data_IF_102979815511
#
_entry.id   IF_102979815511
#
_cell.length_a   1.000
_cell.length_b   1.000
_cell.length_c   1.000
_cell.angle_alpha   90.00
_cell.angle_beta   90.00
_cell.angle_gamma   90.00
#
_symmetry.space_group_name_H-M   'P 1'
#
loop_
_entity.id
_entity.type
_entity.pdbx_description
1 polymer ?
#
# COMPACT_ATOMS: atom_id res chain seq x y z
N UNK A 1 30.53 83.70 -35.31
CA UNK A 1 31.43 83.26 -34.43
C UNK A 1 30.33 83.14 -33.29
N UNK A 2 29.08 82.02 -33.63
CA UNK A 2 28.40 81.82 -32.47
C UNK A 2 28.53 81.04 -31.27
N UNK A 3 29.02 81.39 -29.62
CA UNK A 3 29.47 80.96 -28.84
C UNK A 3 28.06 80.02 -28.15
N UNK A 4 28.02 79.16 -28.21
CA UNK A 4 26.79 77.91 -27.31
C UNK A 4 27.32 78.17 -25.85
N UNK A 5 26.18 78.83 -25.47
CA UNK A 5 26.10 78.70 -23.73
C UNK A 5 26.03 76.71 -23.68
N UNK A 6 26.68 76.06 -22.79
CA UNK A 6 26.08 75.10 -21.90
C UNK A 6 25.37 75.60 -21.30
N UNK A 7 24.36 75.18 -21.12
CA UNK A 7 23.05 75.35 -20.01
C UNK A 7 24.13 74.37 -18.95
N UNK A 8 24.55 75.29 -17.84
CA UNK A 8 25.03 74.44 -16.48
C UNK A 8 23.61 73.51 -15.91
N UNK A 9 23.54 72.66 -15.75
CA UNK A 9 22.94 71.85 -15.44
C UNK A 9 23.04 72.21 -13.73
N UNK A 10 21.71 72.64 -12.72
CA UNK A 10 22.13 72.91 -11.59
C UNK A 10 22.21 71.63 -10.60
N UNK A 11 23.05 71.79 -9.85
CA UNK A 11 23.82 70.68 -8.89
C UNK A 11 22.39 70.39 -7.89
N UNK A 12 22.37 69.26 -8.54
CA UNK A 12 21.21 68.31 -7.82
C UNK A 12 21.23 68.64 -5.93
N UNK A 13 20.40 69.16 -5.31
CA UNK A 13 20.89 69.31 -3.57
C UNK A 13 20.75 67.53 -3.26
N UNK A 14 21.43 66.94 -2.45
CA UNK A 14 21.97 65.92 -1.77
C UNK A 14 20.38 64.89 -1.44
N UNK A 15 19.74 65.80 -0.80
CA UNK A 15 18.09 64.78 -0.78
C UNK A 15 17.22 64.65 -1.76
N UNK A 16 17.86 64.99 -3.15
CA UNK A 16 17.00 64.50 -4.16
C UNK A 16 17.63 63.20 -4.61
N UNK A 17 18.90 62.90 -4.77
CA UNK A 17 19.86 61.48 -4.77
C UNK A 17 19.49 60.83 -3.35
N UNK A 18 19.22 60.95 -2.03
CA UNK A 18 18.51 60.32 -1.20
C UNK A 18 17.14 59.60 -1.72
N UNK A 19 15.90 60.61 -2.21
CA UNK A 19 14.76 60.16 -2.75
C UNK A 19 14.64 59.79 -3.78
N UNK A 20 16.03 59.63 -4.63
CA UNK A 20 15.96 58.81 -5.80
C UNK A 20 16.46 57.42 -5.29
N UNK A 21 17.60 57.03 -4.66
CA UNK A 21 17.95 56.26 -4.19
C UNK A 21 16.79 55.15 -3.32
N UNK A 22 16.05 56.09 -2.25
CA UNK A 22 15.03 55.23 -1.54
C UNK A 22 13.57 55.01 -2.37
N UNK A 23 13.24 55.63 -3.77
CA UNK A 23 12.25 54.86 -4.34
C UNK A 23 12.84 53.42 -5.02
N UNK A 24 13.88 53.97 -5.57
CA UNK A 24 14.72 52.50 -6.23
C UNK A 24 14.73 51.03 -5.28
N UNK A 25 14.82 51.78 -3.96
CA UNK A 25 15.25 50.85 -3.11
C UNK A 25 13.80 50.43 -2.53
N UNK A 26 12.62 51.19 -2.78
CA UNK A 26 11.57 50.28 -2.23
C UNK A 26 10.63 50.03 -3.21
N UNK A 27 10.94 49.96 -4.44
CA UNK A 27 10.78 49.44 -5.81
C UNK A 27 11.38 47.87 -5.99
N UNK A 28 12.27 47.85 -5.59
CA UNK A 28 12.99 46.47 -5.43
C UNK A 28 12.27 45.67 -4.67
N UNK A 29 12.43 46.33 -2.90
CA UNK A 29 11.88 45.67 -1.69
C UNK A 29 10.73 44.97 -1.94
N UNK A 30 9.79 45.96 -2.80
CA UNK A 30 7.88 45.86 -2.73
C UNK A 30 8.24 44.41 -3.52
N UNK A 31 8.70 44.81 -5.11
CA UNK A 31 9.05 43.50 -5.86
C UNK A 31 9.50 41.78 -5.20
N UNK A 32 10.12 42.51 -4.07
CA UNK A 32 11.04 40.83 -3.58
C UNK A 32 9.89 40.32 -2.57
N UNK A 33 8.99 41.29 -1.86
CA UNK A 33 7.91 40.64 -0.92
C UNK A 33 6.67 40.59 -1.44
N UNK A 34 6.58 40.78 -3.24
CA UNK A 34 5.43 40.32 -3.75
C UNK A 34 5.94 39.21 -4.45
N UNK A 35 6.99 39.02 -4.64
CA UNK A 35 7.82 37.46 -5.12
C UNK A 35 7.49 36.54 -3.95
N UNK A 36 8.07 36.95 -2.82
CA UNK A 36 8.19 35.89 -1.60
C UNK A 36 6.78 35.61 -0.90
N UNK A 37 5.42 36.61 -1.45
CA UNK A 37 4.43 36.34 -0.88
C UNK A 37 3.40 35.21 -1.70
N UNK A 38 3.54 35.35 -3.19
CA UNK A 38 3.77 34.62 -4.17
C UNK A 38 4.24 33.19 -4.33
N UNK A 39 5.51 33.09 -3.94
CA UNK A 39 6.04 32.00 -3.82
C UNK A 39 5.49 30.98 -2.33
N UNK A 40 5.46 31.41 -1.35
CA UNK A 40 4.67 31.19 0.08
C UNK A 40 3.09 30.26 -0.22
N UNK A 41 2.33 31.36 -1.27
CA UNK A 41 1.18 30.80 -1.66
C UNK A 41 1.37 29.98 -2.67
N UNK A 42 1.80 29.47 -3.62
CA UNK A 42 2.10 28.39 -4.56
C UNK A 42 2.47 27.18 -3.99
N UNK A 43 3.30 27.55 -2.77
CA UNK A 43 4.21 26.17 -1.54
C UNK A 43 2.68 25.34 -0.84
N UNK A 44 1.94 26.60 -0.47
CA UNK A 44 0.77 26.22 0.24
C UNK A 44 -0.05 25.34 -0.29
N UNK A 45 -0.62 26.10 -2.10
CA UNK A 45 -1.48 25.24 -3.26
C UNK A 45 -1.09 23.82 -3.18
N UNK A 46 0.07 23.75 -3.59
CA UNK A 46 1.17 22.25 -3.63
C UNK A 46 0.94 21.31 -2.91
N UNK A 47 1.41 21.90 -1.34
CA UNK A 47 1.51 21.04 0.14
C UNK A 47 -0.64 20.69 0.11
N UNK A 48 -1.78 21.13 -0.56
CA UNK A 48 -2.82 20.92 -0.17
C UNK A 48 -3.19 20.14 -0.86
N UNK A 49 -2.39 20.15 -2.31
CA UNK A 49 -2.55 19.24 -3.54
C UNK A 49 -2.12 17.67 -2.95
N UNK A 50 -1.08 17.79 -2.42
CA UNK A 50 -0.27 16.31 -1.98
C UNK A 50 -0.89 15.62 -0.87
N UNK A 51 -1.46 16.26 0.23
CA UNK A 51 -2.49 15.80 1.24
C UNK A 51 -3.80 15.50 0.11
N UNK A 52 -3.96 15.90 -0.31
CA UNK A 52 -5.36 15.09 -1.12
C UNK A 52 -4.93 13.75 -1.90
N UNK A 53 -4.21 13.66 -2.24
CA UNK A 53 -3.67 13.04 -3.22
C UNK A 53 -3.41 11.69 -2.07
N UNK A 54 -2.78 12.44 -1.56
CA UNK A 54 -2.07 11.39 0.26
C UNK A 54 -3.55 10.93 0.96
N UNK A 55 -4.84 11.19 1.02
CA UNK A 55 -5.84 10.91 1.43
C UNK A 55 -6.44 9.87 0.37
N UNK A 56 -6.35 10.25 -1.05
CA UNK A 56 -7.10 9.17 -1.80
C UNK A 56 -6.09 7.85 -2.02
N UNK A 57 -5.02 8.24 -1.67
CA UNK A 57 -4.24 6.84 -1.76
C UNK A 57 -4.33 5.92 -0.32
N UNK A 58 -4.78 6.53 0.44
CA UNK A 58 -5.00 6.37 1.88
C UNK A 58 -6.61 5.19 1.72
N UNK A 59 -7.23 5.90 1.34
CA UNK A 59 -8.83 5.53 0.89
C UNK A 59 -8.57 4.47 0.19
N UNK A 60 -8.04 4.28 -0.70
CA UNK A 60 -7.84 3.06 -1.68
C UNK A 60 -6.55 1.80 -0.69
N UNK A 61 -5.60 2.29 0.04
CA UNK A 61 -5.31 1.24 0.37
C UNK A 61 -6.09 0.81 1.78
N UNK A 62 -6.92 1.83 2.23
CA UNK A 62 -7.96 0.94 3.48
C UNK A 62 -8.63 -0.07 2.57
N UNK A 63 -9.46 0.32 1.44
CA UNK A 63 -10.28 -0.99 0.80
C UNK A 63 -9.09 -1.94 0.37
N UNK A 64 -7.91 -2.16 -0.09
CA UNK A 64 -7.30 -2.95 -0.24
C UNK A 64 -6.86 -3.85 0.99
N UNK A 65 -6.23 -3.26 2.27
CA UNK A 65 -6.31 -3.71 3.54
C UNK A 65 -7.40 -5.22 3.72
N UNK A 66 -9.07 -4.49 3.72
CA UNK A 66 -10.04 -4.70 4.08
C UNK A 66 -10.57 -6.32 2.90
N UNK A 67 -10.06 -5.97 1.56
CA UNK A 67 -10.31 -6.97 0.82
C UNK A 67 -9.18 -8.11 0.94
N UNK A 68 -7.91 -7.46 1.68
CA UNK A 68 -7.01 -8.75 1.67
C UNK A 68 -7.28 -10.11 3.57
N UNK A 69 -8.09 -8.72 4.22
CA UNK A 69 -8.26 -9.42 5.73
C UNK A 69 -9.27 -10.47 4.94
N UNK A 70 -10.05 -10.22 4.68
CA UNK A 70 -11.33 -11.21 4.07
C UNK A 70 -10.70 -12.17 3.75
N UNK A 71 -9.87 -11.90 2.77
CA UNK A 71 -9.93 -12.86 1.74
C UNK A 71 -8.56 -14.23 2.61
N UNK A 72 -7.78 -13.84 3.37
CA UNK A 72 -6.87 -14.53 4.22
C UNK A 72 -7.81 -14.93 5.30
N UNK A 73 -8.85 -14.77 6.13
CA UNK A 73 -9.82 -15.15 6.94
C UNK A 73 -10.66 -16.53 5.99
N UNK A 74 -10.74 -16.07 5.07
CA UNK A 74 -12.03 -16.97 4.03
C UNK A 74 -10.84 -18.69 3.86
N UNK A 75 -9.51 -18.12 4.05
CA UNK A 75 -8.96 -18.98 3.57
C UNK A 75 -8.05 -19.73 4.61
N UNK A 76 -7.90 -19.32 6.11
CA UNK A 76 -7.96 -19.49 6.93
C UNK A 76 -9.19 -21.03 7.58
N UNK A 77 -10.23 -20.48 7.26
CA UNK A 77 -11.34 -21.25 7.58
C UNK A 77 -11.03 -22.22 6.40
N UNK A 78 -10.90 -22.34 5.04
CA UNK A 78 -10.91 -23.04 4.52
C UNK A 78 -9.68 -24.17 5.06
N UNK A 79 -8.36 -23.78 5.53
CA UNK A 79 -7.08 -24.59 5.90
C UNK A 79 -7.87 -25.46 7.42
N UNK A 80 -8.87 -24.84 8.56
CA UNK A 80 -9.45 -25.32 9.20
C UNK A 80 -9.95 -26.61 9.04
N UNK A 81 -11.25 -26.49 7.32
CA UNK A 81 -12.08 -27.28 7.14
C UNK A 81 -11.26 -28.56 6.44
N UNK A 82 -9.74 -28.03 5.48
CA UNK A 82 -9.39 -29.11 4.50
C UNK A 82 -8.61 -30.03 5.96
N UNK A 83 -7.95 -29.71 7.37
CA UNK A 83 -7.41 -30.51 8.04
C UNK A 83 -8.40 -31.52 8.68
N UNK A 84 -9.40 -30.78 9.21
CA UNK A 84 -10.18 -31.78 9.84
C UNK A 84 -10.94 -32.72 9.08
N UNK A 85 -10.83 -32.37 7.81
CA UNK A 85 -11.65 -33.77 6.68
C UNK A 85 -10.40 -35.02 6.46
N UNK A 86 -9.08 -34.14 6.47
CA UNK A 86 -8.12 -34.71 6.37
C UNK A 86 -7.94 -36.27 7.40
N UNK A 87 -8.22 -35.44 8.78
CA UNK A 87 -8.16 -36.17 9.67
C UNK A 87 -9.24 -36.98 10.64
N UNK A 88 -10.42 -36.88 9.45
CA UNK A 88 -11.46 -37.96 9.74
C UNK A 88 -11.15 -39.40 9.41
N UNK A 89 -12.11 -40.10 10.09
CA UNK A 89 -12.43 -41.53 10.31
C UNK A 89 -12.01 -42.45 8.95
N UNK A 90 -12.91 -41.21 7.84
CA UNK A 90 -12.31 -42.12 6.20
C UNK A 90 -12.60 -40.83 5.55
N UNK A 91 -11.61 -40.26 4.88
CA UNK A 91 -11.14 -38.86 4.64
C UNK A 91 -11.84 -39.64 2.84
N UNK A 92 -11.35 -40.57 2.91
CA UNK A 92 -12.11 -40.86 1.42
C UNK A 92 -12.86 -40.80 0.85
N UNK A 93 -14.04 -41.39 2.02
CA UNK A 93 -15.37 -40.88 1.74
C UNK A 93 -15.77 -39.26 1.28
N UNK A 94 -14.92 -38.39 1.11
CA UNK A 94 -15.21 -36.96 1.64
C UNK A 94 -14.35 -36.46 0.55
N UNK A 95 -13.17 -37.15 0.07
CA UNK A 95 -11.78 -36.46 -0.67
C UNK A 95 -12.47 -35.36 -1.93
N UNK A 96 -13.74 -35.45 -2.60
CA UNK A 96 -14.04 -34.86 -3.38
C UNK A 96 -13.87 -33.38 -2.53
N UNK A 97 -14.27 -32.91 -1.19
CA UNK A 97 -14.55 -32.07 -0.76
C UNK A 97 -13.11 -31.53 -0.44
N UNK A 98 -12.18 -32.35 0.21
CA UNK A 98 -10.82 -32.23 0.36
C UNK A 98 -9.77 -31.63 -1.12
N UNK A 99 -9.94 -32.22 -1.71
CA UNK A 99 -9.67 -32.35 -3.55
C UNK A 99 -9.67 -30.42 -3.45
N UNK A 100 -11.25 -29.78 -3.35
CA UNK A 100 -11.71 -28.74 -4.20
C UNK A 100 -11.02 -27.77 -2.54
N UNK A 101 -11.10 -27.92 -0.90
CA UNK A 101 -10.26 -27.39 -0.33
C UNK A 101 -9.09 -26.82 -0.84
N UNK A 102 -8.09 -28.23 -0.85
CA UNK A 102 -6.33 -27.98 -1.17
C UNK A 102 -6.49 -27.19 -2.88
N UNK A 103 -7.19 -27.93 -3.20
CA UNK A 103 -6.82 -26.59 -4.57
C UNK A 103 -7.29 -25.13 -4.65
N UNK A 104 -8.02 -24.31 -3.90
CA UNK A 104 -8.38 -23.48 -3.40
C UNK A 104 -7.29 -22.59 -2.31
N UNK A 105 -6.69 -23.26 -1.39
CA UNK A 105 -6.19 -22.80 -0.52
C UNK A 105 -4.56 -22.11 -1.02
N UNK A 106 -3.71 -22.77 -1.72
CA UNK A 106 -2.98 -22.06 -2.47
C UNK A 106 -3.23 -20.77 -3.48
N UNK A 107 -4.10 -20.89 -3.84
CA UNK A 107 -4.72 -19.51 -4.97
C UNK A 107 -5.22 -18.82 -4.31
N UNK A 108 -5.45 -19.02 -2.99
CA UNK A 108 -5.66 -17.74 -1.80
C UNK A 108 -4.72 -16.12 -2.54
N UNK A 109 -5.99 -15.12 -3.05
CA UNK A 109 -5.42 -13.93 -3.51
C UNK A 109 -3.67 -13.68 -2.66
N UNK A 110 -2.99 -13.54 -3.62
CA UNK A 110 -1.84 -13.38 -3.63
C UNK A 110 -1.35 -12.18 -2.56
N UNK A 111 0.04 -11.67 -2.42
CA UNK A 111 0.91 -11.12 -1.51
C UNK A 111 0.53 -9.28 -1.32
N UNK A 112 0.48 -9.35 -2.93
CA UNK A 112 0.32 -7.45 -2.96
C UNK A 112 -0.75 -7.16 -1.98
N UNK A 113 -0.32 -6.57 -1.15
CA UNK A 113 -1.05 -5.41 -1.08
C UNK A 113 -0.59 -4.16 -2.02
N UNK A 114 -1.74 -3.87 -2.22
CA UNK A 114 -1.34 -2.96 -3.23
C UNK A 114 -1.48 -1.82 -2.55
N UNK A 115 -0.60 -1.51 -1.72
CA UNK A 115 -0.30 0.20 -0.76
C UNK A 115 0.13 0.89 -1.72
N UNK A 116 -0.61 2.01 -1.85
CA UNK A 116 -0.26 3.25 -2.74
C UNK A 116 1.03 4.56 -2.07
N UNK A 117 2.14 3.67 -2.84
CA UNK A 117 3.23 4.88 -2.41
C UNK A 117 3.31 6.00 -3.74
N UNK A 118 2.98 6.25 -4.56
CA UNK A 118 2.75 6.93 -5.46
C UNK A 118 3.15 8.05 -5.24
N UNK A 119 1.92 8.75 -4.47
CA UNK A 119 1.92 10.52 -3.61
C UNK A 119 3.67 10.13 -2.70
N UNK A 120 3.93 9.63 -1.74
CA UNK A 120 4.56 9.60 -0.87
C UNK A 120 6.11 9.57 -1.60
N UNK A 121 6.29 8.67 -2.41
CA UNK A 121 7.44 8.05 -3.23
C UNK A 121 7.83 9.91 -4.00
N UNK A 122 6.47 10.26 -4.99
CA UNK A 122 7.04 11.37 -5.45
C UNK A 122 7.09 12.77 -4.43
N UNK A 123 6.39 12.81 -3.50
CA UNK A 123 6.78 13.98 -2.26
C UNK A 123 8.60 13.52 -1.91
N UNK A 124 8.86 12.57 -1.73
CA UNK A 124 10.11 12.04 -1.31
C UNK A 124 11.25 12.23 -2.44
N UNK A 125 11.36 11.85 -3.87
CA UNK A 125 11.88 11.81 -4.55
C UNK A 125 12.41 13.55 -5.09
N UNK A 126 11.08 14.46 -4.96
CA UNK A 126 11.20 15.31 -5.58
C UNK A 126 11.48 16.79 -4.58
N UNK A 127 11.97 15.90 -2.98
CA UNK A 127 12.27 16.96 -1.95
C UNK A 127 11.09 17.46 -1.47
N UNK A 128 9.89 17.47 -1.76
CA UNK A 128 8.91 18.48 -1.76
C UNK A 128 8.17 18.09 0.03
N UNK A 129 8.63 16.74 0.46
CA UNK A 129 8.45 16.58 1.82
C UNK A 129 8.59 17.76 3.04
N UNK A 130 9.59 18.85 2.34
CA UNK A 130 9.51 19.94 3.31
C UNK A 130 8.10 20.78 2.87
N UNK A 131 7.63 20.61 2.18
CA UNK A 131 5.69 21.57 2.21
C UNK A 131 5.38 21.52 2.99
N UNK A 132 5.16 20.38 3.58
CA UNK A 132 4.01 19.62 4.78
C UNK A 132 4.95 20.18 5.86
N UNK A 133 4.87 21.13 6.37
CA UNK A 133 5.12 22.41 7.48
C UNK A 133 4.50 21.82 9.00
N UNK A 134 3.74 21.04 8.63
CA UNK A 134 3.06 20.39 10.16
C UNK A 134 4.07 19.19 10.52
N UNK A 135 5.01 19.23 11.38
CA UNK A 135 5.95 17.99 11.92
C UNK A 135 5.32 16.87 12.34
N UNK A 136 4.14 16.57 13.10
CA UNK A 136 3.52 15.49 13.41
C UNK A 136 2.69 15.47 11.86
N UNK A 137 2.29 15.48 11.44
CA UNK A 137 1.81 15.19 9.85
C UNK A 137 2.83 14.64 9.40
N UNK A 138 3.92 15.62 9.33
CA UNK A 138 5.21 14.48 8.46
C UNK A 138 5.31 12.80 9.14
N UNK A 139 6.01 13.36 10.23
CA UNK A 139 6.02 12.23 11.23
C UNK A 139 4.97 10.86 10.90
N UNK A 140 3.36 11.38 11.00
CA UNK A 140 2.25 10.47 10.66
C UNK A 140 2.56 9.75 9.41
N UNK A 141 2.68 10.41 8.56
CA UNK A 141 3.14 10.14 7.11
C UNK A 141 3.91 8.91 7.10
N UNK A 142 5.11 9.47 7.08
CA UNK A 142 6.49 8.72 7.33
C UNK A 142 6.29 7.57 7.81
N UNK A 143 5.36 7.23 9.26
CA UNK A 143 5.19 5.95 10.18
C UNK A 143 4.31 4.94 9.17
N UNK A 144 3.33 5.40 8.75
CA UNK A 144 2.83 4.72 8.20
C UNK A 144 3.08 4.08 7.15
N UNK A 145 3.55 5.00 6.23
CA UNK A 145 4.95 4.35 4.73
C UNK A 145 5.65 3.44 5.63
N UNK A 146 6.49 3.75 6.01
CA UNK A 146 7.70 2.58 6.90
C UNK A 146 6.77 1.65 7.22
N UNK A 147 5.95 1.70 7.95
CA UNK A 147 4.89 0.47 8.54
C UNK A 147 4.83 -0.31 7.34
N UNK A 148 4.32 0.21 6.37
CA UNK A 148 3.98 -0.56 4.80
C UNK A 148 4.53 -1.16 4.39
N UNK A 149 6.01 -0.43 4.32
CA UNK A 149 7.33 -0.89 4.17
C UNK A 149 7.55 -2.31 4.52
N UNK A 150 7.59 -2.38 6.11
CA UNK A 150 8.00 -3.81 6.86
C UNK A 150 7.22 -5.01 6.49
N UNK A 151 5.75 -4.22 6.02
CA UNK A 151 4.94 -5.69 5.32
C UNK A 151 5.53 -6.86 4.48
N UNK A 152 6.45 -6.27 3.58
CA UNK A 152 7.60 -6.69 2.45
C UNK A 152 8.21 -8.52 2.83
N UNK A 153 8.62 -8.64 3.78
CA UNK A 153 9.61 -9.73 4.44
C UNK A 153 7.93 -10.64 4.95
N UNK A 154 6.82 -9.73 5.69
CA UNK A 154 6.24 -11.21 6.12
C UNK A 154 5.32 -11.41 4.80
N UNK A 155 5.29 -10.55 3.75
CA UNK A 155 4.83 -10.81 2.40
C UNK A 155 5.22 -12.25 1.77
N UNK A 156 6.84 -12.22 1.98
CA UNK A 156 7.80 -12.92 1.18
C UNK A 156 7.38 -14.44 2.33
N UNK A 157 7.75 -14.35 3.04
CA UNK A 157 7.81 -15.68 4.14
C UNK A 157 5.91 -16.12 3.67
N UNK A 158 4.58 -15.62 3.57
CA UNK A 158 3.66 -16.26 3.46
C UNK A 158 3.67 -16.74 1.97
N UNK A 159 4.38 -16.00 1.40
CA UNK A 159 4.53 -16.75 -0.33
C UNK A 159 5.55 -17.91 -0.06
N UNK A 160 6.56 -18.19 0.52
CA UNK A 160 7.45 -18.82 0.66
C UNK A 160 6.43 -20.33 1.18
N UNK A 161 5.82 -20.08 2.30
CA UNK A 161 4.90 -21.13 3.03
C UNK A 161 3.82 -21.66 2.28
N UNK A 162 3.24 -20.57 1.19
CA UNK A 162 2.30 -21.43 0.25
C UNK A 162 3.05 -21.87 -0.83
N UNK A 163 4.45 -21.65 -1.53
CA UNK A 163 4.65 -22.24 -2.60
C UNK A 163 5.11 -23.81 -2.25
N UNK A 164 5.98 -24.02 -0.51
CA UNK A 164 5.80 -24.57 0.43
C UNK A 164 4.85 -25.76 0.08
N UNK A 165 3.73 -25.43 0.89
CA UNK A 165 2.49 -26.42 0.53
C UNK A 165 1.94 -26.87 -0.58
N UNK A 166 2.27 -25.95 -2.38
CA UNK A 166 2.15 -26.41 -3.17
C UNK A 166 2.55 -27.44 -3.66
N UNK A 167 4.19 -27.53 -3.68
CA UNK A 167 5.15 -28.17 -3.89
C UNK A 167 4.74 -29.92 -3.41
N UNK A 168 3.82 -29.76 -1.65
CA UNK A 168 3.71 -31.10 -0.62
C UNK A 168 2.65 -31.77 -1.37
N UNK A 169 1.52 -30.67 -2.42
CA UNK A 169 0.30 -31.44 -2.29
C UNK A 169 0.15 -32.68 -3.32
N UNK A 170 1.29 -33.13 -4.13
CA UNK A 170 1.60 -33.88 -5.02
C UNK A 170 1.26 -35.10 -4.49
N UNK A 171 2.18 -35.12 -3.20
CA UNK A 171 2.24 -36.87 -2.53
C UNK A 171 0.66 -37.19 -1.60
N UNK A 172 -0.31 -36.60 -2.12
CA UNK A 172 -1.46 -36.78 -1.36
C UNK A 172 -2.75 -36.72 -2.43
N UNK A 173 -2.34 -35.89 -3.54
CA UNK A 173 -3.71 -35.53 -4.51
C UNK A 173 -3.09 -36.12 -5.63
N UNK A 174 -3.96 -36.20 -6.79
CA UNK A 174 -3.63 -37.03 -8.55
C UNK A 174 -3.82 -35.46 -9.34
N UNK A 175 -2.87 -35.04 -10.22
CA UNK A 175 -2.78 -34.04 -10.65
C UNK A 175 -4.11 -33.80 -11.94
N UNK A 176 -4.30 -35.54 -12.03
CA UNK A 176 -5.14 -35.39 -13.44
C UNK A 176 -6.91 -35.12 -12.85
N UNK A 177 -6.87 -35.09 -11.37
CA UNK A 177 -7.76 -34.79 -10.88
C UNK A 177 -8.08 -32.94 -10.52
N UNK A 178 -6.97 -32.72 -10.44
CA UNK A 178 -7.20 -31.04 -10.53
C UNK A 178 -7.04 -30.74 -11.66
N UNK A 179 -6.78 -31.32 -12.55
CA UNK A 179 -6.67 -31.08 -14.03
C UNK A 179 -8.52 -30.71 -14.57
N UNK A 180 -9.03 -31.20 -14.09
CA UNK A 180 -10.66 -31.93 -13.89
C UNK A 180 -11.65 -31.22 -13.62
N UNK A 181 -10.77 -30.39 -12.31
CA UNK A 181 -11.46 -29.45 -11.27
C UNK A 181 -11.22 -28.23 -12.03
N UNK A 182 -10.30 -27.83 -13.14
CA UNK A 182 -10.18 -26.25 -13.53
C UNK A 182 -10.77 -26.30 -14.94
N UNK A 183 -11.69 -25.39 -14.61
CA UNK A 183 -12.27 -24.37 -15.83
C UNK A 183 -11.66 -24.33 -16.99
N UNK A 184 -11.41 -24.66 -18.13
CA UNK A 184 -10.71 -24.85 -19.20
C UNK A 184 -10.47 -23.52 -20.18
N UNK A 185 -11.67 -22.68 -20.04
CA UNK A 185 -11.32 -21.13 -20.55
C UNK A 185 -10.99 -19.96 -19.39
N UNK A 186 -11.34 -20.24 -17.90
CA UNK A 186 -11.24 -19.71 -16.87
C UNK A 186 -10.64 -20.23 -15.66
N UNK A 187 -9.03 -20.51 -15.76
CA UNK A 187 -8.38 -21.42 -14.62
C UNK A 187 -8.29 -20.75 -13.50
N UNK A 188 -8.95 -20.00 -13.24
CA UNK A 188 -9.40 -19.44 -11.72
C UNK A 188 -10.76 -19.79 -11.15
N UNK A 189 -11.62 -20.16 -11.98
CA UNK A 189 -12.42 -20.88 -11.40
C UNK A 189 -12.42 -22.73 -11.50
N UNK A 190 -12.49 -22.91 -10.04
CA UNK A 190 -12.53 -24.37 -9.63
C UNK A 190 -13.43 -24.65 -9.13
N UNK A 191 -13.93 -26.09 -10.10
CA UNK A 191 -15.38 -26.97 -9.54
C UNK A 191 -15.25 -28.22 -8.85
N UNK A 192 -15.91 -28.11 -7.70
CA UNK A 192 -15.77 -29.61 -6.92
C UNK A 192 -15.79 -30.88 -7.43
N UNK A 193 -15.07 -31.95 -7.21
CA UNK A 193 -15.48 -33.16 -7.83
C UNK A 193 -16.81 -33.39 -7.63
N UNK A 194 -17.54 -33.89 -8.68
CA UNK A 194 -18.77 -34.42 -8.32
C UNK A 194 -18.94 -35.81 -8.30
N UNK A 195 -17.76 -36.46 -7.65
CA UNK A 195 -17.39 -37.80 -6.75
C UNK A 195 -16.52 -37.96 -6.20
N UNK A 196 -16.34 -39.26 -5.47
CA UNK A 196 -14.91 -38.82 -4.43
C UNK A 196 -13.90 -39.55 -4.78
N UNK A 197 -13.03 -39.11 -5.68
CA UNK A 197 -12.13 -39.72 -5.73
C UNK A 197 -10.98 -39.82 -4.84
N UNK A 198 -10.02 -41.00 -5.33
CA UNK A 198 -9.43 -41.44 -4.50
C UNK A 198 -7.85 -40.77 -4.24
N UNK A 199 -7.54 -40.64 -3.03
CA UNK A 199 -6.19 -39.93 -2.49
C UNK A 199 -5.36 -41.07 -3.04
N UNK A 200 -3.88 -40.11 -3.41
CA UNK A 200 -2.89 -41.44 -3.86
C UNK A 200 -2.44 -42.08 -2.86
N UNK A 201 -2.38 -41.56 -1.58
CA UNK A 201 -2.10 -42.38 -0.67
C UNK A 201 -3.25 -41.94 1.19
N UNK A 202 -3.55 -43.08 1.74
CA UNK A 202 -3.73 -42.91 3.17
C UNK A 202 -2.74 -42.51 4.62
N UNK A 203 -1.42 -42.39 4.06
CA UNK A 203 -0.40 -42.72 4.85
C UNK A 203 -0.55 -41.77 6.02
N UNK A 204 -0.06 -41.76 7.31
CA UNK A 204 -0.81 -41.26 8.38
C UNK A 204 0.49 -39.51 8.56
N UNK A 205 1.87 -40.44 7.95
CA UNK A 205 2.85 -39.29 7.44
C UNK A 205 2.34 -38.87 6.64
N UNK A 206 2.21 -38.82 5.15
CA UNK A 206 1.96 -37.97 4.66
C UNK A 206 1.24 -37.27 4.83
N UNK A 207 -0.51 -37.54 5.39
CA UNK A 207 -1.20 -36.97 6.01
C UNK A 207 -1.04 -35.59 6.90
N UNK A 208 0.00 -36.05 7.53
CA UNK A 208 -0.03 -35.53 8.49
C UNK A 208 1.32 -34.23 8.19
N UNK A 209 1.92 -34.88 7.23
CA UNK A 209 3.10 -33.62 6.52
C UNK A 209 2.17 -32.54 6.19
N UNK A 210 1.15 -32.91 5.31
CA UNK A 210 0.49 -31.82 4.33
C UNK A 210 -0.39 -30.75 5.72
N UNK A 211 -0.91 -31.84 6.75
CA UNK A 211 -1.43 -30.68 7.96
C UNK A 211 -0.57 -30.03 8.42
N UNK A 212 -0.01 -30.05 8.57
CA UNK A 212 1.57 -29.60 9.58
C UNK A 212 1.76 -28.25 8.39
N UNK A 213 1.73 -28.21 7.41
CA UNK A 213 2.17 -27.43 5.71
C UNK A 213 1.27 -26.46 6.13
N UNK A 214 -0.18 -26.86 6.49
CA UNK A 214 -1.34 -26.00 6.62
C UNK A 214 -1.58 -25.15 7.22
N UNK A 215 -0.96 -25.83 8.73
CA UNK A 215 -0.92 -25.12 10.38
C UNK A 215 0.06 -23.77 9.98
N UNK A 216 1.02 -24.09 9.57
CA UNK A 216 2.15 -23.10 9.34
C UNK A 216 1.49 -22.09 8.73
N UNK A 217 0.85 -21.91 7.23
CA UNK A 217 0.46 -21.45 6.42
C UNK A 217 -0.34 -20.66 6.89
N UNK A 218 -1.87 -21.04 7.70
CA UNK A 218 -2.49 -20.45 8.38
C UNK A 218 -1.94 -19.68 9.42
N UNK A 219 -0.92 -19.81 9.99
CA UNK A 219 -0.30 -19.20 10.99
C UNK A 219 0.14 -17.72 10.82
N UNK A 220 1.01 -17.77 9.44
CA UNK A 220 1.33 -16.84 8.50
C UNK A 220 0.08 -15.75 7.83
N UNK A 221 -0.68 -16.49 7.82
CA UNK A 221 -1.59 -15.62 7.37
C UNK A 221 -2.34 -14.63 8.61
N UNK A 222 -2.54 -15.46 9.97
CA UNK A 222 -2.84 -14.86 11.07
C UNK A 222 -2.16 -13.77 11.38
N UNK A 223 -0.91 -13.94 11.36
CA UNK A 223 -0.09 -13.32 11.40
C UNK A 223 0.03 -11.61 10.61
N UNK A 224 0.25 -11.91 9.28
CA UNK A 224 -0.26 -10.92 8.33
C UNK A 224 -1.51 -10.15 8.68
N UNK A 225 -2.64 -10.76 9.18
CA UNK A 225 -4.18 -10.26 9.33
C UNK A 225 -3.75 -9.33 10.51
N UNK A 226 -3.32 -9.58 11.66
CA UNK A 226 -3.02 -8.88 12.74
C UNK A 226 -2.13 -7.36 12.35
N UNK A 227 -1.32 -7.58 11.68
CA UNK A 227 -0.31 -6.00 11.49
C UNK A 227 -1.23 -5.75 10.26
N UNK A 228 -1.85 -6.34 9.12
CA UNK A 228 -2.94 -5.03 8.65
C UNK A 228 -3.83 -4.13 8.79
N UNK A 229 -4.59 -5.15 9.84
CA UNK A 229 -5.37 -4.45 10.94
C UNK A 229 -5.02 -3.41 11.68
N UNK A 230 -3.64 -3.33 11.97
CA UNK A 230 -2.85 -2.29 12.71
C UNK A 230 -3.02 -1.32 11.74
N UNK A 231 -2.17 -1.44 10.69
CA UNK A 231 -2.11 -0.28 9.15
C UNK A 231 -2.81 0.10 8.91
N UNK A 232 -4.43 -0.41 9.02
CA UNK A 232 -5.80 -0.22 8.58
C UNK A 232 -6.45 0.65 9.69
N UNK A 233 -5.60 0.82 10.56
CA UNK A 233 -6.15 1.56 11.87
C UNK A 233 -5.06 2.92 11.45
N UNK A 234 -3.92 2.40 11.37
CA UNK A 234 -3.40 3.90 11.21
C UNK A 234 -3.38 4.68 9.85
N UNK A 235 -3.41 3.91 9.31
CA UNK A 235 -4.55 4.76 8.24
C UNK A 235 -5.59 5.92 8.29
N UNK A 236 -6.70 5.25 8.69
CA UNK A 236 -7.94 5.85 8.90
C UNK A 236 -7.50 7.09 10.00
N UNK A 237 -6.60 6.83 10.90
CA UNK A 237 -6.02 8.08 12.02
C UNK A 237 -5.51 9.35 11.15
N UNK A 238 -4.07 8.59 10.37
CA UNK A 238 -3.87 9.47 9.36
C UNK A 238 -4.61 10.35 8.44
N UNK A 239 -5.57 9.75 7.37
CA UNK A 239 -7.26 10.12 6.97
C UNK A 239 -7.19 11.61 7.51
N UNK A 240 -7.83 11.42 9.03
CA UNK A 240 -8.94 12.01 9.39
C UNK A 240 -7.81 13.10 10.32
N UNK A 241 -6.52 13.13 10.59
CA UNK A 241 -5.52 14.24 11.00
C UNK A 241 -5.69 14.99 10.19
N UNK A 242 -5.11 14.25 8.84
CA UNK A 242 -4.91 14.96 7.43
C UNK A 242 -6.41 16.20 7.32
N UNK A 243 -7.30 15.47 7.22
CA UNK A 243 -8.73 15.68 6.93
C UNK A 243 -8.81 16.98 7.94
N UNK A 244 -8.74 17.07 8.83
CA UNK A 244 -8.99 18.04 9.92
C UNK A 244 -7.99 19.30 10.23
N UNK A 245 -6.71 18.72 9.89
CA UNK A 245 -5.62 19.69 9.88
C UNK A 245 -5.59 20.86 8.57
N UNK A 246 -6.01 19.91 7.54
CA UNK A 246 -5.77 20.80 6.26
C UNK A 246 -7.41 21.17 5.58
N UNK A 247 -8.19 20.83 6.47
CA UNK A 247 -9.53 21.46 6.23
C UNK A 247 -10.52 20.99 5.25
N UNK A 248 -10.48 19.92 4.63
CA UNK A 248 -10.21 18.98 3.60
C UNK A 248 -11.69 17.94 4.05
N UNK A 249 -12.75 17.57 2.95
CA UNK A 249 -13.66 17.12 3.30
C UNK A 249 -13.34 15.88 2.39
#
# INVERSE_FOLDING_TARGET
MEVHHHAHTPRKKWTHYFWEFLMLFLAVFCGFLAEYQLEHTIEHQREKQYIRSLIEDLKKDTASIRFSLRMRDITCKRIDSAVLLLKSKSPEAISGKIYFLARQIPYSPGPSLGISTKTFDQLKNSGNLRLIRKMKMLDMISNYYYDAATMNWAMDMSFQNQHDLFLSLHKLFDAAIFQQMTDPVHPFIIYEPTVNPSLLTTNPLVINEICTRFHFTKGTHRAIMNHFEELENKAIELMKALQKEYHIK
#
